data_IF_932781088149
#
_entry.id   IF_932781088149
#
_cell.length_a   1.000
_cell.length_b   1.000
_cell.length_c   1.000
_cell.angle_alpha   90.00
_cell.angle_beta   90.00
_cell.angle_gamma   90.00
#
_symmetry.space_group_name_H-M   'P 1'
#
loop_
_entity.id
_entity.type
_entity.pdbx_description
1 polymer ?
#
# COMPACT_ATOMS: atom_id res chain seq x y z
N UNK A 1 44.19 -34.00 -48.62
CA UNK A 1 42.87 -33.36 -49.77
C UNK A 1 41.39 -33.26 -48.62
N UNK A 2 41.24 -32.57 -48.37
CA UNK A 2 39.56 -31.83 -47.78
C UNK A 2 39.38 -32.31 -46.45
N UNK A 3 39.03 -31.91 -44.97
CA UNK A 3 38.28 -31.88 -44.56
C UNK A 3 37.00 -30.84 -44.01
N UNK A 4 36.98 -30.42 -45.56
CA UNK A 4 35.48 -29.61 -45.80
C UNK A 4 34.25 -29.85 -45.59
N UNK A 5 33.79 -31.40 -45.95
CA UNK A 5 32.32 -31.39 -46.53
C UNK A 5 31.64 -31.81 -44.96
N UNK A 6 31.95 -31.76 -43.70
CA UNK A 6 31.17 -32.68 -42.65
C UNK A 6 30.61 -31.35 -41.63
N UNK A 7 31.48 -29.74 -41.90
CA UNK A 7 30.59 -28.94 -41.45
C UNK A 7 29.83 -28.26 -41.82
N UNK A 8 29.19 -28.50 -43.23
CA UNK A 8 28.37 -27.77 -43.86
C UNK A 8 27.16 -28.41 -43.45
N UNK A 9 26.52 -29.54 -43.03
CA UNK A 9 25.79 -30.65 -42.98
C UNK A 9 25.15 -29.72 -41.87
N UNK A 10 25.93 -29.83 -40.68
CA UNK A 10 25.40 -29.41 -39.46
C UNK A 10 24.92 -27.82 -39.12
N UNK A 11 25.42 -27.19 -39.96
CA UNK A 11 25.01 -25.62 -39.97
C UNK A 11 23.41 -25.58 -40.85
N UNK A 12 22.91 -26.29 -41.89
CA UNK A 12 21.82 -26.11 -42.77
C UNK A 12 20.54 -26.93 -41.75
N UNK A 13 21.14 -28.12 -40.91
CA UNK A 13 19.62 -28.04 -40.05
C UNK A 13 19.49 -26.92 -38.82
N UNK A 14 20.23 -26.88 -38.54
CA UNK A 14 19.64 -25.40 -37.03
C UNK A 14 19.33 -24.17 -38.49
N UNK A 15 19.63 -23.55 -39.05
CA UNK A 15 19.08 -23.07 -39.89
C UNK A 15 17.67 -22.98 -40.55
N UNK A 16 17.01 -24.44 -40.91
CA UNK A 16 16.17 -24.81 -40.88
C UNK A 16 15.00 -25.23 -40.15
N UNK A 17 15.39 -25.93 -38.66
CA UNK A 17 14.74 -25.46 -37.45
C UNK A 17 14.65 -23.98 -37.25
N UNK A 18 15.46 -23.26 -37.01
CA UNK A 18 15.17 -21.67 -36.82
C UNK A 18 14.04 -20.90 -37.66
N UNK A 19 13.39 -21.29 -38.80
CA UNK A 19 12.85 -21.20 -39.61
C UNK A 19 12.02 -21.82 -39.47
N UNK A 20 11.10 -22.90 -39.29
CA UNK A 20 10.04 -23.28 -38.68
C UNK A 20 9.34 -23.25 -37.52
N UNK A 21 10.46 -22.44 -36.37
CA UNK A 21 9.57 -21.80 -35.16
C UNK A 21 8.90 -20.63 -35.07
N UNK A 22 9.73 -19.82 -36.46
CA UNK A 22 9.16 -18.84 -36.56
C UNK A 22 7.67 -18.48 -37.36
N UNK A 23 8.01 -19.48 -38.39
CA UNK A 23 6.49 -19.99 -39.20
C UNK A 23 5.48 -20.31 -38.59
N UNK A 24 5.38 -20.87 -37.09
CA UNK A 24 4.61 -21.54 -36.55
C UNK A 24 3.93 -20.27 -35.55
N UNK A 25 4.37 -19.18 -35.40
CA UNK A 25 4.04 -17.88 -34.34
C UNK A 25 3.50 -17.23 -35.22
N UNK A 26 4.06 -16.55 -36.41
CA UNK A 26 3.04 -16.29 -37.81
C UNK A 26 1.39 -16.71 -38.21
N UNK A 27 1.13 -17.18 -37.49
CA UNK A 27 0.03 -17.99 -37.41
C UNK A 27 -1.20 -16.79 -37.42
N UNK A 28 -1.89 -15.98 -38.53
CA UNK A 28 -3.16 -15.26 -37.69
C UNK A 28 -3.87 -16.08 -37.17
N UNK A 29 -4.00 -15.77 -35.87
CA UNK A 29 -5.59 -16.26 -34.80
C UNK A 29 -6.65 -16.75 -35.72
N UNK A 30 -6.99 -17.86 -35.70
CA UNK A 30 -8.36 -18.39 -36.11
C UNK A 30 -9.00 -16.89 -35.83
N UNK A 31 -10.04 -16.12 -36.45
CA UNK A 31 -11.25 -15.13 -36.01
C UNK A 31 -12.27 -15.65 -35.03
N UNK A 32 -11.95 -15.54 -34.24
CA UNK A 32 -13.11 -16.31 -32.92
C UNK A 32 -14.35 -15.60 -33.35
N UNK A 33 -15.49 -16.25 -34.02
CA UNK A 33 -16.66 -15.79 -34.06
C UNK A 33 -17.18 -15.34 -32.54
N UNK A 34 -17.20 -14.03 -32.21
CA UNK A 34 -17.38 -13.60 -31.36
C UNK A 34 -19.22 -14.36 -30.89
N UNK A 35 -19.19 -15.11 -29.86
CA UNK A 35 -20.00 -15.53 -29.20
C UNK A 35 -20.24 -14.60 -28.34
N UNK A 36 -21.51 -13.58 -28.68
CA UNK A 36 -22.41 -12.32 -28.25
C UNK A 36 -22.48 -12.78 -27.24
N UNK A 37 -22.07 -12.78 -25.77
CA UNK A 37 -22.76 -13.09 -24.59
C UNK A 37 -23.62 -12.00 -24.35
N UNK A 38 -24.93 -12.00 -24.08
CA UNK A 38 -25.64 -10.57 -23.89
C UNK A 38 -25.15 -10.04 -22.73
N UNK A 39 -24.55 -8.72 -23.74
CA UNK A 39 -24.04 -7.25 -22.85
C UNK A 39 -25.15 -6.97 -22.05
N UNK A 40 -25.24 -7.50 -21.07
CA UNK A 40 -25.92 -6.57 -19.42
C UNK A 40 -25.07 -5.62 -19.45
N UNK A 41 -26.12 -4.43 -19.79
CA UNK A 41 -25.29 -3.35 -19.32
C UNK A 41 -24.08 -2.87 -18.67
N UNK A 42 -23.04 -2.37 -18.60
CA UNK A 42 -22.77 -1.88 -17.62
C UNK A 42 -23.13 -1.26 -16.59
N UNK A 43 -24.05 -1.19 -15.33
CA UNK A 43 -23.77 -0.61 -14.56
C UNK A 43 -23.08 0.56 -14.38
N UNK A 44 -22.97 1.50 -14.53
CA UNK A 44 -21.95 2.54 -14.25
C UNK A 44 -21.78 2.54 -12.71
N UNK A 45 -20.96 1.79 -12.36
CA UNK A 45 -20.63 1.38 -10.74
C UNK A 45 -19.85 3.29 -10.21
N UNK A 46 -20.79 4.24 -10.23
CA UNK A 46 -20.93 4.82 -9.61
C UNK A 46 -20.17 5.41 -8.26
N UNK A 47 -18.59 5.77 -8.24
CA UNK A 47 -17.92 5.77 -6.83
C UNK A 47 -18.44 6.33 -5.87
N UNK A 48 -18.53 5.20 -4.61
CA UNK A 48 -19.13 5.81 -3.66
C UNK A 48 -18.65 7.33 -3.13
N UNK A 49 -19.43 7.72 -2.49
CA UNK A 49 -19.44 9.25 -2.24
C UNK A 49 -19.45 9.28 -0.77
N UNK A 50 -18.04 9.72 -0.20
CA UNK A 50 -18.03 9.80 1.23
C UNK A 50 -18.46 11.01 1.96
N UNK A 51 -19.03 10.61 2.95
CA UNK A 51 -19.79 11.14 3.53
C UNK A 51 -19.10 12.70 4.49
N UNK A 52 -19.66 13.45 5.11
CA UNK A 52 -19.03 14.56 6.10
C UNK A 52 -18.74 13.43 7.16
N UNK A 53 -17.90 13.85 7.74
CA UNK A 53 -17.96 13.45 9.37
C UNK A 53 -18.76 13.86 10.20
N UNK A 54 -19.76 13.54 11.32
CA UNK A 54 -20.25 13.85 12.38
C UNK A 54 -19.88 14.69 13.30
N UNK A 55 -19.72 15.61 13.65
CA UNK A 55 -19.69 15.93 14.99
C UNK A 55 -20.34 14.87 15.94
N UNK A 56 -19.14 14.34 16.84
CA UNK A 56 -19.61 13.43 18.31
C UNK A 56 -19.70 13.75 19.10
N UNK A 57 -20.45 14.14 19.98
CA UNK A 57 -20.86 14.30 21.68
C UNK A 57 -20.31 13.06 22.22
N UNK A 58 -19.86 12.12 21.69
CA UNK A 58 -19.17 11.28 22.47
C UNK A 58 -17.79 10.72 22.01
N UNK A 59 -16.73 10.97 23.14
CA UNK A 59 -15.32 11.31 22.87
C UNK A 59 -15.63 9.88 22.64
N UNK A 60 -14.26 9.29 21.75
CA UNK A 60 -13.55 7.72 21.88
C UNK A 60 -12.76 7.51 23.00
N UNK A 61 -12.76 6.75 23.45
CA UNK A 61 -11.74 6.16 24.54
C UNK A 61 -10.29 6.58 24.19
N UNK A 62 -9.51 6.93 25.36
CA UNK A 62 -8.28 7.60 25.56
C UNK A 62 -6.69 5.93 24.91
N UNK A 63 -6.37 7.09 23.83
CA UNK A 63 -5.38 6.11 23.00
C UNK A 63 -4.40 5.53 23.64
N UNK A 64 -4.39 4.26 23.81
CA UNK A 64 -3.19 3.48 24.76
C UNK A 64 -4.33 2.43 25.72
N UNK A 65 -5.28 2.85 25.66
CA UNK A 65 -6.33 1.75 26.63
C UNK A 65 -5.86 0.09 25.87
N UNK A 66 -5.82 -0.97 27.03
CA UNK A 66 -5.86 -2.33 26.52
C UNK A 66 -7.30 -2.29 25.37
N UNK A 67 -6.94 -2.93 24.53
CA UNK A 67 -8.37 -2.69 23.43
C UNK A 67 -9.77 -3.82 23.74
N UNK A 68 -9.13 -5.11 24.79
CA UNK A 68 -10.52 -5.48 25.46
C UNK A 68 -10.82 -4.85 26.21
N UNK A 69 -10.24 -3.77 26.79
CA UNK A 69 -11.27 -2.87 28.06
C UNK A 69 -12.51 -2.16 26.76
N UNK A 70 -12.08 -1.73 25.78
CA UNK A 70 -12.98 -1.01 25.07
C UNK A 70 -13.37 -1.44 23.77
N UNK A 71 -12.92 -2.88 23.33
CA UNK A 71 -13.29 -3.60 22.35
C UNK A 71 -15.02 -3.87 21.85
N UNK A 72 -16.08 -4.09 23.09
CA UNK A 72 -17.38 -4.24 22.69
C UNK A 72 -17.89 -2.65 22.42
N UNK A 73 -17.34 -1.25 23.17
CA UNK A 73 -17.71 -0.50 22.89
C UNK A 73 -17.47 0.98 21.80
N UNK A 74 -16.39 0.31 20.77
CA UNK A 74 -16.18 0.29 19.88
C UNK A 74 -16.59 -0.64 18.74
N UNK A 75 -16.87 -1.70 18.89
CA UNK A 75 -17.68 -2.48 17.88
C UNK A 75 -19.25 -2.34 17.93
N UNK A 76 -19.83 -1.79 18.70
CA UNK A 76 -20.90 -0.93 19.11
C UNK A 76 -21.08 0.43 18.83
N UNK A 77 -20.75 0.66 18.32
CA UNK A 77 -20.18 2.29 18.16
C UNK A 77 -20.32 2.10 16.64
N UNK A 78 -19.44 1.72 15.97
CA UNK A 78 -18.41 0.96 14.54
C UNK A 78 -20.10 0.73 14.24
N UNK A 79 -20.49 -0.44 14.39
CA UNK A 79 -22.15 -1.09 14.02
C UNK A 79 -23.09 -0.07 14.03
N UNK A 80 -23.33 0.99 14.44
CA UNK A 80 -24.07 2.08 14.78
C UNK A 80 -23.66 3.56 13.43
N UNK A 81 -22.57 3.16 13.13
CA UNK A 81 -22.31 3.69 12.16
C UNK A 81 -21.50 5.08 12.86
N UNK A 82 -20.59 4.92 13.71
CA UNK A 82 -19.46 6.13 14.13
C UNK A 82 -18.20 5.63 13.74
N UNK A 83 -18.15 6.24 12.69
CA UNK A 83 -16.89 6.28 11.49
C UNK A 83 -15.18 6.20 12.39
N UNK A 84 -15.42 6.78 13.80
CA UNK A 84 -13.91 7.44 14.15
C UNK A 84 -13.90 6.16 14.96
N UNK A 85 -14.89 5.57 15.71
CA UNK A 85 -15.23 4.28 16.13
C UNK A 85 -14.48 2.89 15.43
N UNK A 86 -15.18 3.20 14.30
CA UNK A 86 -14.99 1.81 13.32
C UNK A 86 -13.35 2.18 12.69
N UNK A 87 -12.76 3.64 12.68
CA UNK A 87 -11.39 3.39 12.29
C UNK A 87 -10.83 2.85 13.00
N UNK A 88 -10.54 3.72 14.64
CA UNK A 88 -10.33 3.17 15.78
C UNK A 88 -10.27 1.68 15.89
N UNK A 89 -11.47 0.84 15.90
CA UNK A 89 -11.24 -0.39 15.90
C UNK A 89 -10.46 -1.35 14.65
N UNK A 90 -10.67 -0.87 13.71
CA UNK A 90 -9.40 -1.63 12.96
C UNK A 90 -8.45 -1.33 12.86
N UNK A 91 -7.82 0.13 13.12
CA UNK A 91 -6.35 0.02 13.33
C UNK A 91 -5.83 -0.40 14.41
N UNK A 92 -6.44 -1.16 15.25
CA UNK A 92 -6.03 -1.46 16.76
C UNK A 92 -5.91 -2.98 16.51
N UNK A 93 -7.52 -3.44 15.91
CA UNK A 93 -7.22 -5.14 15.28
C UNK A 93 -5.86 -5.44 14.35
N UNK A 94 -5.55 -4.05 13.32
CA UNK A 94 -4.30 -4.59 12.68
C UNK A 94 -3.06 -4.37 13.31
N UNK A 95 -3.57 -3.44 14.19
CA UNK A 95 -1.86 -3.37 15.55
C UNK A 95 -1.90 -4.56 16.29
N UNK A 96 -2.64 -5.45 16.59
CA UNK A 96 -2.70 -6.48 17.37
C UNK A 96 -2.61 -7.80 16.55
N UNK A 97 -2.86 -8.01 15.05
CA UNK A 97 -2.52 -8.87 14.39
C UNK A 97 -1.06 -8.72 13.79
N UNK A 98 -0.29 -7.88 13.84
CA UNK A 98 0.84 -7.12 13.39
C UNK A 98 1.91 -7.73 14.49
N UNK A 99 1.33 -7.60 16.18
CA UNK A 99 2.51 -8.07 17.01
C UNK A 99 2.22 -9.61 16.96
N UNK A 100 0.90 -10.31 16.95
CA UNK A 100 0.57 -11.65 17.02
C UNK A 100 1.46 -12.11 15.86
N UNK A 101 1.14 -11.54 14.30
CA UNK A 101 2.89 -12.24 13.46
C UNK A 101 3.95 -12.03 14.11
N UNK A 102 4.26 -11.01 14.52
CA UNK A 102 5.94 -10.62 15.07
C UNK A 102 6.40 -11.87 16.29
N UNK A 103 5.44 -12.32 17.00
CA UNK A 103 5.56 -12.83 18.13
C UNK A 103 5.99 -14.31 17.58
N UNK A 104 4.99 -14.87 16.55
CA UNK A 104 5.03 -16.22 15.90
C UNK A 104 6.18 -16.21 15.34
N UNK A 105 6.51 -15.31 14.04
CA UNK A 105 8.11 -15.01 13.80
C UNK A 105 9.19 -15.12 14.85
N UNK A 106 9.28 -14.56 15.56
CA UNK A 106 10.18 -14.45 16.52
C UNK A 106 9.97 -16.12 17.52
N UNK A 107 9.32 -16.75 17.52
CA UNK A 107 9.35 -17.86 17.99
C UNK A 107 9.87 -18.86 17.02
N UNK A 108 9.67 -18.69 15.92
CA UNK A 108 9.91 -19.61 14.82
C UNK A 108 11.43 -19.71 14.71
N UNK A 109 12.22 -18.25 14.64
CA UNK A 109 13.81 -17.85 14.72
C UNK A 109 13.82 -18.38 15.76
N UNK A 110 13.61 -18.35 17.09
CA UNK A 110 14.44 -18.92 18.14
C UNK A 110 14.52 -20.82 17.71
N UNK A 111 13.34 -20.80 17.46
CA UNK A 111 13.39 -22.25 17.30
C UNK A 111 14.68 -23.01 16.12
N UNK A 112 14.24 -21.93 15.26
CA UNK A 112 15.17 -21.82 13.94
C UNK A 112 16.99 -22.41 15.02
N UNK A 113 17.20 -20.81 15.54
CA UNK A 113 18.27 -21.23 15.90
C UNK A 113 18.88 -21.81 17.04
N UNK A 114 17.76 -22.74 17.85
CA UNK A 114 18.24 -23.37 18.98
C UNK A 114 18.63 -25.18 18.16
N UNK A 115 17.64 -25.21 16.68
CA UNK A 115 18.48 -26.47 16.10
C UNK A 115 19.61 -26.23 14.92
N UNK A 116 20.16 -24.86 14.90
CA UNK A 116 21.25 -25.04 14.76
C UNK A 116 22.30 -25.29 15.85
N UNK A 117 22.59 -24.99 16.37
CA UNK A 117 23.40 -25.06 18.26
C UNK A 117 23.42 -26.30 18.08
N UNK A 118 22.44 -27.20 18.34
CA UNK A 118 22.17 -28.71 18.80
C UNK A 118 23.61 -29.13 17.82
N UNK A 119 23.52 -28.80 16.29
CA UNK A 119 24.92 -29.57 15.35
C UNK A 119 26.18 -29.05 16.02
N UNK A 120 26.52 -27.98 16.63
CA UNK A 120 27.63 -27.12 16.79
C UNK A 120 28.52 -27.70 17.63
N UNK A 121 29.87 -28.08 18.03
CA UNK A 121 30.93 -28.27 18.47
C UNK A 121 30.25 -27.19 20.04
N UNK A 122 30.80 -28.07 21.17
CA UNK A 122 30.06 -27.67 22.38
C UNK A 122 30.58 -25.92 22.67
N UNK A 123 32.31 -25.59 22.20
CA UNK A 123 32.60 -24.08 22.83
C UNK A 123 32.13 -22.93 21.64
N UNK A 124 32.42 -23.68 20.70
CA UNK A 124 31.14 -22.79 19.46
C UNK A 124 29.62 -22.77 19.69
N UNK A 125 29.35 -23.62 20.42
CA UNK A 125 27.88 -23.56 20.72
C UNK A 125 27.37 -22.56 21.54
N UNK A 126 28.44 -22.70 22.68
CA UNK A 126 28.48 -21.43 24.15
C UNK A 126 28.79 -20.06 24.09
N UNK A 127 29.27 -19.79 22.82
CA UNK A 127 29.94 -18.39 22.25
C UNK A 127 28.76 -18.22 21.42
N UNK A 128 28.17 -18.88 20.78
CA UNK A 128 27.24 -18.61 19.57
C UNK A 128 25.42 -18.48 20.48
N UNK A 129 25.34 -19.20 21.37
CA UNK A 129 23.92 -18.65 22.24
C UNK A 129 24.30 -17.46 23.26
N UNK A 130 25.41 -17.06 23.31
CA UNK A 130 25.48 -15.84 24.48
C UNK A 130 25.02 -14.82 23.57
N UNK A 131 25.60 -14.79 22.15
CA UNK A 131 25.37 -13.80 21.18
C UNK A 131 24.04 -13.83 20.37
N UNK A 132 23.01 -14.87 20.69
CA UNK A 132 22.10 -14.93 20.17
C UNK A 132 21.11 -14.32 21.24
N UNK A 133 21.21 -14.70 22.52
CA UNK A 133 20.45 -14.29 24.21
C UNK A 133 20.61 -12.62 24.15
N UNK A 134 21.74 -12.07 23.40
CA UNK A 134 21.91 -10.59 23.98
C UNK A 134 21.05 -10.33 22.46
N UNK A 135 20.95 -10.88 21.21
CA UNK A 135 20.34 -9.92 20.25
C UNK A 135 19.02 -10.10 20.31
N UNK A 136 18.48 -11.15 21.55
CA UNK A 136 17.04 -11.61 21.36
C UNK A 136 15.98 -10.91 22.39
N UNK A 137 16.98 -10.50 23.38
CA UNK A 137 16.20 -10.76 24.89
C UNK A 137 15.55 -9.16 24.65
N UNK A 138 16.08 -8.31 24.00
CA UNK A 138 15.44 -6.64 23.63
C UNK A 138 14.48 -6.90 22.52
N UNK A 139 15.11 -7.40 22.08
CA UNK A 139 13.23 -7.66 20.70
C UNK A 139 12.47 -8.78 21.44
N UNK A 140 12.35 -9.90 22.44
CA UNK A 140 11.54 -10.11 22.84
C UNK A 140 10.68 -9.54 24.29
N UNK A 141 11.48 -8.30 24.68
CA UNK A 141 10.94 -7.63 25.80
C UNK A 141 10.19 -6.75 25.27
N UNK A 142 10.47 -6.24 23.80
CA UNK A 142 9.80 -4.92 23.30
C UNK A 142 8.53 -5.78 22.64
N UNK A 143 8.07 -7.23 22.35
CA UNK A 143 7.03 -8.00 21.66
C UNK A 143 6.50 -8.02 23.02
N UNK A 144 6.58 -8.58 23.75
CA UNK A 144 5.76 -8.56 25.11
C UNK A 144 5.34 -7.63 25.54
N UNK A 145 6.01 -6.14 25.91
CA UNK A 145 4.84 -4.73 25.85
C UNK A 145 3.83 -4.77 25.02
N UNK A 146 4.63 -4.95 23.45
CA UNK A 146 3.33 -4.52 22.71
C UNK A 146 2.28 -5.69 23.01
N UNK A 147 2.56 -6.65 23.08
CA UNK A 147 1.14 -7.75 22.95
C UNK A 147 0.38 -7.83 24.46
N UNK A 148 1.06 -6.55 25.24
CA UNK A 148 -0.20 -6.44 26.29
C UNK A 148 -1.37 -5.96 25.93
N UNK A 149 -1.30 -4.78 25.24
CA UNK A 149 -2.33 -4.26 24.48
C UNK A 149 -3.56 -4.91 23.76
N UNK A 150 -2.97 -6.29 23.62
CA UNK A 150 -3.50 -7.05 22.55
C UNK A 150 -4.02 -8.50 23.23
N UNK A 151 -3.85 -8.56 24.23
CA UNK A 151 -4.71 -10.09 24.98
C UNK A 151 -6.25 -9.90 25.29
N UNK A 152 -6.21 -11.34 25.37
CA UNK A 152 -7.09 -11.14 25.04
C UNK A 152 -8.96 -10.90 24.19
N UNK A 153 -8.27 -9.95 22.91
CA UNK A 153 -8.82 -9.55 21.56
C UNK A 153 -9.80 -10.56 21.16
N UNK A 154 -10.91 -10.62 20.90
CA UNK A 154 -11.19 -11.58 19.94
C UNK A 154 -10.51 -11.57 18.82
N UNK A 155 -10.33 -12.28 17.98
CA UNK A 155 -9.62 -12.51 16.80
C UNK A 155 -10.74 -12.14 15.50
N UNK A 156 -10.56 -11.20 14.82
CA UNK A 156 -11.49 -10.67 13.25
C UNK A 156 -10.98 -11.30 11.46
N UNK A 157 -11.53 -11.99 11.35
CA UNK A 157 -11.42 -11.93 9.93
C UNK A 157 -10.47 -10.92 9.26
N UNK A 158 -9.93 -11.00 8.33
CA UNK A 158 -9.08 -10.28 7.39
C UNK A 158 -10.51 -9.44 6.58
N UNK A 159 -11.34 -10.26 6.16
CA UNK A 159 -12.78 -9.77 5.34
C UNK A 159 -13.39 -8.42 6.40
N UNK A 160 -13.21 -9.28 7.69
CA UNK A 160 -14.28 -8.13 8.88
C UNK A 160 -13.74 -6.89 9.01
N UNK A 161 -12.00 -6.94 9.06
CA UNK A 161 -11.39 -5.65 8.91
C UNK A 161 -10.89 -4.88 8.13
N UNK A 162 -11.18 -5.25 6.58
CA UNK A 162 -11.46 -4.45 5.81
C UNK A 162 -12.68 -3.99 5.83
N UNK A 163 -13.79 -4.60 6.16
CA UNK A 163 -15.42 -3.89 6.09
C UNK A 163 -15.30 -2.43 7.37
N UNK A 164 -14.39 -2.83 8.40
CA UNK A 164 -14.44 -1.72 9.47
C UNK A 164 -13.67 -0.46 8.60
N UNK A 165 -12.63 -0.74 7.92
CA UNK A 165 -11.89 0.40 6.99
C UNK A 165 -12.85 1.11 6.28
N UNK A 166 -13.40 0.31 5.10
CA UNK A 166 -14.53 0.58 4.36
C UNK A 166 -15.84 1.15 4.76
N UNK A 167 -15.98 0.92 5.94
CA UNK A 167 -17.32 1.42 6.81
C UNK A 167 -16.96 3.15 7.40
N UNK A 168 -15.59 3.28 7.90
CA UNK A 168 -15.10 3.76 8.37
C UNK A 168 -14.99 5.47 7.19
N UNK A 169 -14.23 4.77 6.17
CA UNK A 169 -13.48 5.04 4.94
C UNK A 169 -15.12 6.48 4.76
N UNK A 170 -16.21 5.62 4.48
CA UNK A 170 -17.55 6.18 3.57
C UNK A 170 -18.20 6.90 4.64
N UNK A 171 -18.42 6.74 6.61
CA UNK A 171 -18.12 7.30 7.26
C UNK A 171 -18.04 8.80 7.41
N UNK A 172 -16.77 9.12 6.66
CA UNK A 172 -15.98 10.41 6.25
C UNK A 172 -14.73 10.33 7.51
N UNK A 173 -14.07 9.09 7.39
CA UNK A 173 -12.82 9.66 8.44
C UNK A 173 -11.84 9.13 7.55
N UNK A 174 -11.51 10.18 7.36
CA UNK A 174 -10.00 10.64 6.50
C UNK A 174 -8.48 9.75 6.71
N UNK A 175 -8.55 9.29 7.76
CA UNK A 175 -7.38 8.39 7.97
C UNK A 175 -7.76 7.12 7.63
N UNK A 176 -9.36 7.00 7.84
CA UNK A 176 -9.88 5.56 7.30
C UNK A 176 -9.82 5.34 5.10
N UNK A 177 -10.04 6.59 5.11
CA UNK A 177 -10.15 6.64 3.87
C UNK A 177 -9.35 6.51 2.73
N UNK A 178 -7.84 7.19 3.92
CA UNK A 178 -6.79 6.94 2.91
C UNK A 178 -6.31 5.37 2.99
N UNK A 179 -5.97 4.97 4.20
CA UNK A 179 -5.80 3.35 4.38
C UNK A 179 -7.13 2.25 3.64
N UNK A 180 -7.41 2.66 3.68
CA UNK A 180 -8.81 1.73 2.70
C UNK A 180 -8.38 1.91 1.12
N UNK A 181 -7.94 3.23 0.31
CA UNK A 181 -8.14 3.80 -0.83
C UNK A 181 -6.73 3.40 -1.23
N UNK A 182 -5.57 3.60 -0.08
CA UNK A 182 -4.50 3.00 -0.89
C UNK A 182 -4.03 2.03 -0.85
N UNK A 183 -5.03 0.60 -0.37
CA UNK A 183 -5.06 -0.63 -0.53
C UNK A 183 -4.49 -1.13 0.75
N UNK A 184 -4.35 -0.45 1.81
CA UNK A 184 -3.22 -0.84 3.14
C UNK A 184 -4.21 -1.74 3.84
N UNK A 185 -6.09 -1.41 3.41
CA UNK A 185 -7.06 -2.59 4.38
C UNK A 185 -6.58 -4.09 3.96
N UNK A 186 -5.89 -4.19 2.76
CA UNK A 186 -5.73 -5.63 2.59
C UNK A 186 -4.44 -5.85 2.69
N UNK A 187 -3.78 -7.25 3.54
CA UNK A 187 -2.53 -7.69 3.61
C UNK A 187 -2.28 -8.77 2.28
N UNK A 188 -0.82 -8.76 1.64
CA UNK A 188 -0.65 -9.41 0.56
C UNK A 188 -1.28 -11.03 0.95
N UNK A 189 -0.61 -11.60 1.99
CA UNK A 189 -0.86 -13.11 2.92
C UNK A 189 -2.16 -13.56 2.81
N UNK A 190 -2.81 -12.75 2.81
CA UNK A 190 -4.69 -12.26 2.83
C UNK A 190 -5.20 -12.52 1.74
N UNK A 191 -4.44 -11.88 0.70
CA UNK A 191 -5.26 -11.79 -0.49
C UNK A 191 -6.45 -12.83 -0.85
N UNK A 192 -5.76 -13.94 -0.93
CA UNK A 192 -6.96 -15.02 -1.04
C UNK A 192 -8.47 -15.40 -0.60
N UNK A 193 -8.04 -14.59 0.74
CA UNK A 193 -9.19 -14.72 1.85
C UNK A 193 -10.46 -13.40 1.38
N UNK A 194 -9.56 -12.70 0.80
CA UNK A 194 -10.68 -10.87 0.96
C UNK A 194 -10.86 -10.94 -0.36
N UNK A 195 -10.67 -11.94 -1.68
CA UNK A 195 -11.04 -11.28 -3.20
C UNK A 195 -12.65 -11.06 -3.59
N UNK A 196 -13.57 -11.16 -2.66
CA UNK A 196 -14.78 -10.88 -2.53
C UNK A 196 -14.67 -8.81 -2.22
N UNK A 197 -14.27 -8.60 -1.25
CA UNK A 197 -13.56 -7.34 -0.97
C UNK A 197 -12.81 -6.78 -1.50
N UNK A 198 -11.57 -7.05 -2.24
CA UNK A 198 -10.79 -7.02 -3.16
C UNK A 198 -11.77 -6.60 -4.26
N UNK A 199 -12.49 -7.08 -5.16
CA UNK A 199 -13.56 -6.98 -6.65
C UNK A 199 -14.61 -5.57 -6.04
N UNK A 200 -14.98 -5.20 -4.65
CA UNK A 200 -15.27 -4.39 -4.79
C UNK A 200 -14.43 -3.05 -4.47
N UNK A 201 -13.45 -3.10 -4.21
CA UNK A 201 -12.38 -2.32 -3.87
C UNK A 201 -11.72 -2.23 -5.47
N UNK A 202 -11.72 -2.88 -6.27
CA UNK A 202 -10.91 -2.68 -7.90
C UNK A 202 -12.49 -1.30 -8.16
N UNK A 203 -13.83 -1.22 -7.63
CA UNK A 203 -14.47 -0.22 -8.38
C UNK A 203 -14.72 1.25 -7.96
N UNK A 204 -13.76 1.16 -6.15
CA UNK A 204 -13.91 2.01 -5.85
C UNK A 204 -12.94 2.71 -5.30
N UNK A 205 -11.91 2.22 -5.47
CA UNK A 205 -10.20 2.53 -4.99
C UNK A 205 -9.96 3.71 -5.71
N UNK A 206 -9.34 4.11 -7.11
CA UNK A 206 -9.04 5.59 -7.47
C UNK A 206 -10.26 6.74 -6.99
N UNK A 207 -12.05 6.52 -7.50
CA UNK A 207 -12.54 7.67 -6.89
C UNK A 207 -12.09 7.95 -5.45
N UNK A 208 -12.34 6.71 -4.43
CA UNK A 208 -12.30 7.02 -2.98
C UNK A 208 -10.47 7.65 -2.77
N UNK A 209 -9.90 7.56 -3.42
CA UNK A 209 -8.42 7.73 -3.43
C UNK A 209 -8.44 9.33 -3.99
N UNK A 210 -9.19 9.81 -4.74
CA UNK A 210 -8.88 11.05 -5.64
C UNK A 210 -9.72 12.16 -4.25
N UNK A 211 -10.66 11.50 -3.49
CA UNK A 211 -11.31 12.30 -2.38
C UNK A 211 -11.01 12.20 -1.24
N UNK A 212 -9.63 11.36 -1.07
CA UNK A 212 -9.22 11.42 -0.17
C UNK A 212 -7.78 12.46 -0.15
N UNK A 213 -6.88 13.05 -1.51
CA UNK A 213 -6.20 13.87 -2.04
C UNK A 213 -6.80 15.11 -1.86
N UNK A 214 -8.26 15.49 -2.20
CA UNK A 214 -9.12 16.55 -2.36
C UNK A 214 -9.24 16.74 -0.65
N UNK A 215 -9.50 15.54 -0.30
CA UNK A 215 -9.54 16.78 1.71
C UNK A 215 -8.06 16.21 2.25
N UNK A 216 -7.33 16.45 0.98
CA UNK A 216 -5.92 17.01 1.61
C UNK A 216 -5.28 15.86 2.54
N UNK A 217 -5.22 15.03 2.48
CA UNK A 217 -4.57 13.35 2.68
C UNK A 217 -2.96 13.43 1.49
N UNK A 218 -1.68 13.95 1.97
CA UNK A 218 -0.96 14.01 1.45
C UNK A 218 -0.13 12.19 1.31
N UNK A 219 -0.40 11.67 1.89
CA UNK A 219 -0.30 10.28 1.92
C UNK A 219 -1.08 9.62 0.66
N UNK A 220 -2.30 9.92 0.43
CA UNK A 220 -3.41 9.33 -0.62
C UNK A 220 -2.67 10.23 -2.27
N UNK A 221 -2.27 11.65 -1.69
CA UNK A 221 -2.02 12.39 -2.94
C UNK A 221 -0.84 11.75 -3.53
N UNK A 222 0.55 10.82 -2.44
CA UNK A 222 1.74 10.68 -3.16
C UNK A 222 1.51 9.05 -3.51
N UNK A 223 0.51 8.60 -3.07
CA UNK A 223 -0.06 7.09 -3.49
C UNK A 223 -0.86 6.87 -4.97
N UNK A 224 -1.50 7.84 -4.95
CA UNK A 224 -2.11 8.03 -6.31
C UNK A 224 -0.97 8.93 -7.46
N UNK A 225 -0.07 9.61 -6.93
CA UNK A 225 0.78 9.95 -7.75
C UNK A 225 2.07 8.57 -8.53
N UNK A 226 2.03 8.28 -7.02
CA UNK A 226 3.33 6.84 -7.79
C UNK A 226 1.90 5.45 -8.77
N UNK A 227 0.48 6.01 -8.17
CA UNK A 227 0.23 4.48 -8.70
C UNK A 227 -0.16 5.03 -10.26
N UNK A 228 -0.93 6.37 -10.58
CA UNK A 228 -0.99 6.85 -11.85
C UNK A 228 0.21 6.93 -12.65
N UNK A 229 1.47 6.79 -12.06
CA UNK A 229 3.15 7.04 -12.67
C UNK A 229 2.64 5.69 -13.92
N UNK A 230 3.80 5.72 -14.54
CA UNK A 230 4.07 4.61 -15.91
C UNK A 230 5.72 4.43 -15.58
N UNK A 231 5.82 4.82 -14.54
CA UNK A 231 7.61 4.18 -13.92
C UNK A 231 7.61 3.29 -13.38
N UNK A 232 7.63 2.16 -14.23
CA UNK A 232 7.96 0.75 -13.87
C UNK A 232 6.84 -0.23 -12.46
N UNK A 233 6.56 -0.87 -13.28
CA UNK A 233 6.18 -2.53 -12.68
C UNK A 233 7.93 -3.00 -11.89
N UNK A 234 7.63 -2.39 -10.68
CA UNK A 234 8.77 -3.11 -9.68
C UNK A 234 8.62 -4.71 -9.29
N UNK A 235 7.90 -5.16 -10.03
CA UNK A 235 7.04 -6.26 -9.04
C UNK A 235 6.65 -6.32 -8.14
N UNK A 236 6.15 -5.49 -7.59
CA UNK A 236 5.94 -4.50 -6.00
C UNK A 236 4.94 -3.65 -6.36
N UNK A 237 3.96 -3.38 -7.29
CA UNK A 237 2.13 -3.10 -7.61
C UNK A 237 1.59 -3.21 -5.95
N UNK A 238 1.32 -1.39 -5.26
CA UNK A 238 0.12 -1.35 -4.12
C UNK A 238 -0.97 -1.71 -5.14
N UNK A 239 -2.10 -1.92 -4.33
CA UNK A 239 -3.16 -2.65 -4.79
C UNK A 239 -3.73 -1.38 -5.19
N UNK A 240 -3.71 -0.38 -5.06
CA UNK A 240 -3.65 1.05 -5.67
C UNK A 240 -3.35 1.09 -7.23
N UNK A 241 -1.93 0.93 -7.45
CA UNK A 241 -1.51 1.15 -8.24
C UNK A 241 -2.09 -0.76 -9.69
N UNK A 242 -2.27 -1.57 -9.02
CA UNK A 242 -3.12 -2.51 -9.67
C UNK A 242 -4.55 -2.17 -10.50
N UNK A 243 -5.01 -1.41 -9.85
CA UNK A 243 -6.65 -1.01 -10.60
C UNK A 243 -7.00 0.77 -10.94
N UNK A 244 -5.80 1.49 -11.14
CA UNK A 244 -5.73 2.99 -11.49
C UNK A 244 -4.77 2.27 -13.25
N UNK A 245 -5.29 3.39 -14.02
CA UNK A 245 -4.60 3.44 -15.22
C UNK A 245 -3.89 4.01 -15.51
N UNK A 246 -2.30 4.30 -15.55
CA UNK A 246 -1.46 5.15 -15.73
C UNK A 246 -2.17 6.30 -16.58
N UNK A 247 -1.90 7.52 -15.81
CA UNK A 247 -1.59 8.50 -16.26
C UNK A 247 -0.21 9.93 -15.96
N UNK A 248 0.33 9.84 -16.83
CA UNK A 248 1.65 10.65 -16.46
C UNK A 248 1.55 12.06 -16.37
N UNK A 249 0.15 12.64 -16.81
CA UNK A 249 0.25 14.26 -16.20
C UNK A 249 -0.80 14.25 -15.18
N UNK A 250 -1.60 13.30 -14.84
CA UNK A 250 -2.29 13.12 -13.20
C UNK A 250 -1.15 13.12 -12.23
N UNK A 251 -0.19 11.99 -12.82
CA UNK A 251 0.95 11.48 -11.86
C UNK A 251 1.79 12.68 -11.53
N UNK A 252 2.69 13.59 -12.46
CA UNK A 252 3.26 14.76 -12.66
C UNK A 252 2.12 15.49 -11.60
N UNK A 253 1.24 15.86 -12.15
CA UNK A 253 0.38 17.22 -11.04
C UNK A 253 0.10 16.56 -9.45
N UNK A 254 0.24 15.32 -9.09
CA UNK A 254 -0.36 15.00 -7.74
C UNK A 254 1.08 15.29 -7.33
N UNK A 255 2.51 14.95 -8.01
CA UNK A 255 3.58 15.49 -7.29
C UNK A 255 3.99 16.77 -7.10
N UNK A 256 3.57 17.38 -8.25
CA UNK A 256 4.21 19.15 -7.84
C UNK A 256 3.07 19.39 -6.65
N UNK A 257 2.26 19.16 -6.38
CA UNK A 257 0.99 19.60 -5.39
C UNK A 257 1.83 19.05 -3.62
N UNK A 258 1.83 17.27 -3.84
CA UNK A 258 2.88 17.28 -2.74
C UNK A 258 4.19 17.98 -2.83
N UNK A 259 4.82 18.37 -3.60
CA UNK A 259 6.37 19.02 -3.24
C UNK A 259 5.67 20.53 -2.70
N UNK A 260 5.03 21.32 -3.16
CA UNK A 260 4.06 22.11 -2.57
C UNK A 260 4.11 22.50 -1.34
N UNK A 261 3.06 21.14 -0.75
CA UNK A 261 2.65 20.76 0.91
C UNK A 261 3.63 20.93 1.99
N UNK A 262 5.18 19.41 1.14
CA UNK A 262 6.07 19.71 1.81
C UNK A 262 7.09 21.14 1.99
N UNK A 263 7.24 21.57 1.23
CA UNK A 263 7.38 23.46 1.16
C UNK A 263 7.15 23.93 2.14
N UNK A 264 5.63 23.82 2.49
CA UNK A 264 4.83 24.53 2.92
C UNK A 264 4.98 24.45 4.75
N UNK A 265 5.09 22.95 4.98
CA UNK A 265 5.86 22.44 6.36
C UNK A 265 6.70 22.84 6.47
N UNK A 266 8.20 23.22 6.02
CA UNK A 266 9.23 23.55 6.59
C UNK A 266 9.66 24.67 7.44
N UNK A 267 9.22 24.61 8.38
CA UNK A 267 9.70 25.76 9.77
C UNK A 267 11.16 25.33 9.40
N UNK A 268 11.91 26.54 8.95
CA UNK A 268 13.23 26.74 8.57
C UNK A 268 14.13 26.21 9.81
N UNK A 269 14.07 25.51 10.70
CA UNK A 269 14.46 25.16 11.50
C UNK A 269 15.00 23.68 11.48
N UNK A 270 15.98 23.69 10.61
CA UNK A 270 16.59 22.44 10.52
C UNK A 270 15.79 21.04 9.78
N UNK A 271 16.00 20.86 8.56
CA UNK A 271 15.59 19.61 7.49
C UNK A 271 15.97 18.62 8.36
N UNK A 272 15.58 17.66 9.19
CA UNK A 272 16.15 15.88 9.48
C UNK A 272 16.68 15.74 8.22
N UNK A 273 17.39 14.40 8.37
CA UNK A 273 18.16 14.15 7.43
C UNK A 273 16.50 13.47 6.28
N UNK A 274 15.64 12.59 7.16
CA UNK A 274 14.83 11.92 6.03
C UNK A 274 13.71 13.05 5.47
N UNK A 275 13.64 14.83 5.51
CA UNK A 275 13.00 15.16 5.09
C UNK A 275 13.39 15.56 3.50
N UNK A 276 14.52 15.65 3.65
CA UNK A 276 15.46 15.70 2.64
C UNK A 276 15.59 14.79 1.84
N UNK A 277 15.80 13.40 1.92
CA UNK A 277 15.97 12.42 1.59
C UNK A 277 14.12 12.65 0.75
N UNK A 278 13.60 12.36 1.24
CA UNK A 278 11.88 12.55 0.49
C UNK A 278 11.78 13.65 -0.46
N UNK A 279 12.26 14.68 -0.03
CA UNK A 279 12.02 15.73 -0.73
C UNK A 279 13.12 15.42 -2.31
N UNK A 280 14.27 14.58 -2.29
CA UNK A 280 15.25 14.04 -3.19
C UNK A 280 14.26 12.94 -3.90
N UNK A 281 13.50 12.24 -2.84
CA UNK A 281 12.99 11.07 -4.00
C UNK A 281 11.71 11.72 -5.14
N UNK A 282 10.84 12.42 -4.32
CA UNK A 282 9.70 13.39 -5.49
C UNK A 282 10.53 14.54 -6.49
N UNK A 283 11.45 14.27 -5.93
CA UNK A 283 12.32 15.43 -7.09
C UNK A 283 12.34 14.32 -8.27
N UNK A 284 12.93 13.51 -7.81
CA UNK A 284 13.57 12.43 -9.03
C UNK A 284 12.48 11.58 -9.60
N UNK A 285 11.48 11.44 -9.12
CA UNK A 285 10.47 11.32 -10.09
C UNK A 285 9.60 12.58 -10.87
N UNK A 286 9.60 13.61 -10.49
CA UNK A 286 9.11 14.82 -11.10
C UNK A 286 10.10 15.03 -12.24
N UNK A 287 11.80 14.81 -11.88
CA UNK A 287 12.26 15.01 -13.50
C UNK A 287 11.91 14.07 -14.37
N UNK A 288 12.37 12.30 -13.48
CA UNK A 288 11.82 11.60 -14.39
C UNK A 288 10.40 11.69 -15.56
N UNK A 289 9.63 12.16 -14.97
CA UNK A 289 8.29 12.58 -15.91
C UNK A 289 8.41 13.47 -16.71
N UNK A 290 9.07 14.25 -16.47
CA UNK A 290 9.56 15.59 -17.06
C UNK A 290 10.28 15.26 -18.43
N UNK A 291 11.13 14.49 -17.88
CA UNK A 291 12.05 13.80 -19.01
C UNK A 291 11.75 12.89 -20.28
N UNK A 292 10.04 12.16 -19.88
CA UNK A 292 9.50 11.13 -20.49
C UNK A 292 8.40 11.53 -21.49
N UNK A 293 8.15 12.90 -20.84
CA UNK A 293 6.64 13.48 -21.07
C UNK A 293 6.84 14.77 -22.75
N UNK A 294 6.04 14.37 -23.31
CA UNK A 294 5.76 15.45 -24.46
C UNK A 294 5.30 17.11 -23.65
N UNK A 295 5.12 17.91 -24.42
CA UNK A 295 5.22 19.56 -24.00
C UNK A 295 3.99 19.60 -23.29
N UNK A 296 3.15 19.15 -24.30
CA UNK A 296 1.64 19.06 -24.27
C UNK A 296 1.14 18.32 -23.06
N UNK A 297 1.86 17.19 -22.33
CA UNK A 297 1.58 16.69 -21.37
C UNK A 297 1.91 17.07 -19.94
N UNK A 298 3.14 18.12 -19.97
CA UNK A 298 3.92 18.64 -19.11
C UNK A 298 2.68 19.87 -18.53
N UNK A 299 2.51 20.85 -20.37
CA UNK A 299 1.48 21.69 -19.76
C UNK A 299 0.25 21.13 -19.20
N UNK A 300 -0.28 19.96 -19.62
CA UNK A 300 -1.54 19.13 -19.20
C UNK A 300 -1.71 19.05 -17.31
N UNK A 301 -0.41 18.72 -17.29
CA UNK A 301 0.10 18.18 -15.82
C UNK A 301 0.30 19.76 -14.87
N UNK A 302 0.86 21.16 -15.31
CA UNK A 302 1.18 22.17 -14.70
C UNK A 302 -0.77 22.03 -14.67
N UNK A 303 -1.14 22.72 -15.77
CA UNK A 303 -2.41 23.07 -15.29
C UNK A 303 -3.45 22.44 -14.32
N UNK A 304 -3.39 21.02 -14.12
CA UNK A 304 -3.94 20.24 -12.97
C UNK A 304 -3.55 20.38 -11.86
N UNK A 305 -2.37 20.61 -12.12
CA UNK A 305 -1.66 20.97 -10.50
C UNK A 305 -2.48 22.41 -9.66
N UNK A 306 -1.76 23.16 -11.17
CA UNK A 306 -2.79 24.89 -10.54
C UNK A 306 -4.27 24.55 -10.26
N UNK A 307 -5.02 23.67 -10.68
CA UNK A 307 -6.21 23.60 -10.52
C UNK A 307 -6.90 23.06 -9.15
N UNK A 308 -6.34 21.88 -8.87
CA UNK A 308 -6.20 21.26 -7.66
C UNK A 308 -5.77 21.83 -6.60
N UNK A 309 -4.56 22.81 -6.59
CA UNK A 309 -4.10 23.71 -5.52
C UNK A 309 -4.93 24.62 -5.46
N UNK A 310 -5.88 25.13 -6.10
CA UNK A 310 -6.87 25.85 -5.90
C UNK A 310 -8.16 25.27 -5.19
N UNK A 311 -8.57 24.48 -5.83
CA UNK A 311 -10.41 23.44 -5.74
C UNK A 311 -9.79 22.50 -4.32
N UNK A 312 -8.76 22.25 -4.32
CA UNK A 312 -8.45 21.06 -2.79
C UNK A 312 -8.25 21.87 -1.64
N UNK A 313 -8.29 20.69 -0.75
CA UNK A 313 -7.81 21.22 0.52
C UNK A 313 -6.59 20.92 0.31
N UNK A 314 -5.82 21.76 1.65
CA UNK A 314 -4.29 21.99 1.51
C UNK A 314 -4.17 20.58 2.47
N UNK A 315 -3.01 20.10 2.59
CA UNK A 315 -2.72 18.97 3.52
C UNK A 315 -2.57 19.48 5.13
N UNK A 316 -3.10 18.59 5.35
CA UNK A 316 -2.72 19.17 7.34
C UNK A 316 -1.20 18.92 7.72
N UNK A 317 -0.45 19.54 8.54
CA UNK A 317 0.86 20.03 8.41
C UNK A 317 1.62 18.37 8.65
N UNK A 318 0.42 17.87 10.15
CA UNK A 318 1.65 16.56 10.86
C UNK A 318 1.16 15.56 9.79
N UNK A 319 0.43 15.58 8.63
CA UNK A 319 1.09 14.58 7.44
C UNK A 319 2.00 15.15 6.66
N UNK A 320 2.89 16.14 7.06
CA UNK A 320 3.89 16.42 6.25
C UNK A 320 5.62 15.83 6.74
N UNK A 321 5.50 14.56 7.71
CA UNK A 321 6.16 14.25 8.73
C UNK A 321 5.98 12.38 8.94
N UNK A 322 4.90 12.19 8.61
CA UNK A 322 4.75 11.29 7.82
C UNK A 322 5.41 10.05 6.74
N UNK A 323 5.61 9.00 6.61
CA UNK A 323 6.99 8.59 5.60
C UNK A 323 5.86 7.95 4.43
N UNK A 324 6.69 8.35 3.19
CA UNK A 324 6.38 8.04 2.19
C UNK A 324 7.29 6.82 1.65
N UNK A 325 7.33 6.04 0.55
CA UNK A 325 8.14 5.21 -0.39
C UNK A 325 7.88 6.18 -1.45
N UNK A 326 9.30 6.16 -2.65
CA UNK A 326 9.67 6.94 -3.99
C UNK A 326 8.16 6.28 -4.63
N UNK A 327 7.68 4.80 -4.45
CA UNK A 327 7.04 4.06 -5.44
C UNK A 327 5.41 4.57 -5.02
N UNK A 328 5.37 5.32 -3.84
CA UNK A 328 3.56 5.56 -3.68
C UNK A 328 3.11 4.57 -2.40
N UNK A 329 4.32 3.77 -1.81
CA UNK A 329 3.95 3.16 -0.58
C UNK A 329 4.04 3.72 0.86
N UNK A 330 2.16 4.21 1.27
CA UNK A 330 2.55 4.75 2.44
C UNK A 330 2.09 3.27 3.80
N UNK A 331 2.95 4.37 5.03
CA UNK A 331 2.65 3.37 5.98
C UNK A 331 1.15 3.53 6.16
N UNK A 332 0.42 1.93 7.72
CA UNK A 332 -0.48 2.10 7.95
C UNK A 332 -1.23 3.18 9.33
N UNK A 333 -2.31 4.12 8.68
CA UNK A 333 -2.87 4.30 9.87
C UNK A 333 -2.51 3.86 11.03
N UNK A 334 -2.14 4.40 12.21
CA UNK A 334 -1.88 4.00 13.47
C UNK A 334 -3.29 4.44 14.33
N UNK A 335 -3.53 3.83 15.48
CA UNK A 335 -4.64 4.05 16.22
C UNK A 335 -5.02 5.41 17.30
N UNK A 336 -3.34 5.89 17.06
CA UNK A 336 -3.83 7.28 17.35
C UNK A 336 -4.33 8.48 16.26
N UNK A 337 -4.08 8.18 14.87
CA UNK A 337 -4.91 9.08 13.51
C UNK A 337 -6.09 8.74 13.40
N UNK A 338 -6.96 7.62 14.46
CA UNK A 338 -8.00 7.93 14.23
C UNK A 338 -9.06 8.69 15.46
N UNK A 339 -8.48 9.11 16.08
CA UNK A 339 -8.89 9.80 17.80
C UNK A 339 -9.93 11.11 17.45
N UNK A 340 -9.52 11.65 16.32
CA UNK A 340 -10.08 12.88 16.14
C UNK A 340 -11.28 12.77 15.40
#
# INVERSE_FOLDING_TARGET
>A
MKPAAVIAGVALAAALAGLGWWALRARPEPTQAAVAAPETPARATSTPTVSALPASTTPLPVTGTPLRLVFDDLQRRAGNGDARAACRLAAELEQCERVRLQLAQFDDMTRQQQRMLEGMEPARRAKAQENMERTSLARGQQLLQDSEGCEGVPAMSPAQRAGLWRDAALGGSLPALTQYAVGNAFRTRDTLQVLPQLQLYRNEAEGLALQAAERGSLQATMALAGAYSPQRDTGRRTYLAQVVTPDPSKSLALYLRAQQALASTQSAQAQAPMQRFRAGALQRNIDWLRGNMSDAQVAQADALARQWQQDWSAPAPEEGDLPFSPDGGVPDVTPKLCGD
#
